data_IF_229519310711
#
_entry.id   IF_229519310711
#
_cell.length_a   1.000
_cell.length_b   1.000
_cell.length_c   1.000
_cell.angle_alpha   90.00
_cell.angle_beta   90.00
_cell.angle_gamma   90.00
#
_symmetry.space_group_name_H-M   'P 1'
#
loop_
_entity.id
_entity.type
_entity.pdbx_description
1 polymer ?
#
# COMPACT_ATOMS: atom_id res chain seq x y z
N UNK A 1 13.19 9.60 -12.44
CA UNK A 1 12.71 9.98 -11.15
C UNK A 1 13.44 9.80 -10.01
N UNK A 2 13.89 10.02 -9.07
CA UNK A 2 13.73 9.31 -7.83
C UNK A 2 12.57 9.04 -7.05
N UNK A 3 12.44 7.88 -6.80
CA UNK A 3 11.85 7.14 -5.71
C UNK A 3 10.85 8.45 -4.28
N UNK A 4 9.86 8.84 -4.38
CA UNK A 4 9.39 9.48 -3.16
C UNK A 4 8.57 8.91 -1.92
N UNK A 5 9.41 9.09 -1.14
CA UNK A 5 8.43 8.68 0.48
C UNK A 5 7.30 9.34 0.56
N UNK A 6 6.00 8.56 1.23
CA UNK A 6 5.32 9.72 2.06
C UNK A 6 4.69 8.89 3.38
N UNK A 7 4.12 9.48 4.24
CA UNK A 7 3.82 9.15 5.24
C UNK A 7 2.11 9.56 4.93
N UNK A 8 1.00 8.82 4.92
CA UNK A 8 -0.17 8.70 4.91
C UNK A 8 -0.96 8.33 6.18
N UNK A 9 -1.70 9.15 6.55
CA UNK A 9 -3.00 9.20 7.76
C UNK A 9 -3.70 7.94 7.38
N UNK A 10 -3.61 7.10 8.67
CA UNK A 10 -5.18 5.95 8.05
C UNK A 10 -6.37 6.05 8.79
N UNK A 11 -7.17 6.17 7.76
CA UNK A 11 -8.64 6.37 8.39
C UNK A 11 -8.70 5.35 9.39
N UNK A 12 -10.09 5.77 10.29
CA UNK A 12 -10.85 4.96 11.20
C UNK A 12 -10.49 3.52 10.81
N UNK A 13 -10.61 2.11 11.61
CA UNK A 13 -10.92 1.54 11.73
C UNK A 13 -11.98 0.52 11.11
N UNK A 14 -11.84 0.32 9.63
CA UNK A 14 -13.20 -0.60 9.43
C UNK A 14 -13.05 -1.72 10.06
N UNK A 15 -14.22 -2.14 10.99
CA UNK A 15 -13.98 -3.28 12.04
C UNK A 15 -15.03 -4.25 11.36
N UNK A 16 -15.63 -3.88 10.47
CA UNK A 16 -16.38 -5.08 9.85
C UNK A 16 -15.64 -5.39 8.13
N UNK A 17 -14.87 -5.21 8.20
CA UNK A 17 -13.66 -5.43 6.94
C UNK A 17 -12.01 -6.30 8.16
N UNK A 18 -11.79 -5.43 8.78
CA UNK A 18 -11.10 -6.17 9.52
C UNK A 18 -11.78 -7.82 10.23
N UNK A 19 -12.61 -7.69 10.47
CA UNK A 19 -13.65 -9.08 10.90
C UNK A 19 -13.87 -10.39 10.04
N UNK A 20 -13.77 -9.43 8.40
CA UNK A 20 -14.24 -9.62 7.30
C UNK A 20 -12.83 -10.93 7.01
N UNK A 21 -11.39 -10.15 7.01
CA UNK A 21 -10.01 -10.87 6.89
C UNK A 21 -9.71 -11.94 8.37
N UNK A 22 -10.42 -11.39 9.66
CA UNK A 22 -10.50 -12.45 10.38
C UNK A 22 -11.33 -13.69 10.23
N UNK A 23 -11.86 -13.95 9.45
CA UNK A 23 -12.83 -14.98 9.15
C UNK A 23 -13.89 -15.13 10.30
N UNK A 24 -14.32 -13.88 10.84
CA UNK A 24 -14.96 -13.95 11.82
C UNK A 24 -16.12 -13.91 11.56
N UNK A 25 -17.49 -13.77 12.28
CA UNK A 25 -18.54 -13.59 12.01
C UNK A 25 -19.02 -11.84 12.49
N UNK A 26 -20.26 -11.17 12.31
CA UNK A 26 -20.06 -9.54 12.68
C UNK A 26 -21.08 -9.58 13.71
N UNK A 27 -20.76 -9.94 14.96
CA UNK A 27 -21.62 -10.08 16.17
C UNK A 27 -20.85 -9.01 16.99
N UNK A 28 -21.30 -8.30 17.98
CA UNK A 28 -20.72 -7.45 18.90
C UNK A 28 -20.04 -7.90 19.89
N UNK A 29 -19.78 -9.08 19.91
CA UNK A 29 -18.94 -9.75 21.36
C UNK A 29 -17.34 -9.66 20.33
N UNK A 30 -17.46 -10.44 19.27
CA UNK A 30 -16.03 -10.16 18.76
C UNK A 30 -15.59 -8.40 18.35
N UNK A 31 -16.88 -8.03 18.18
CA UNK A 31 -16.11 -6.07 17.79
C UNK A 31 -15.42 -5.80 18.93
N UNK A 32 -16.24 -5.91 20.13
CA UNK A 32 -15.11 -5.65 20.93
C UNK A 32 -14.56 -6.31 21.80
N UNK A 33 -14.58 -7.23 20.92
CA UNK A 33 -13.15 -7.99 21.65
C UNK A 33 -11.68 -7.83 19.87
N UNK A 34 -12.08 -7.16 19.26
CA UNK A 34 -11.15 -6.64 17.90
C UNK A 34 -10.96 -5.71 18.79
N UNK A 35 -11.55 -4.53 18.94
CA UNK A 35 -11.32 -3.36 19.63
C UNK A 35 -10.33 -3.52 20.76
N UNK A 36 -10.34 -4.21 21.90
CA UNK A 36 -9.69 -4.56 23.03
C UNK A 36 -8.12 -5.20 22.29
N UNK A 37 -8.18 -6.01 21.46
CA UNK A 37 -6.87 -6.80 20.72
C UNK A 37 -6.18 -5.26 20.34
N UNK A 38 -6.58 -4.37 19.39
CA UNK A 38 -6.33 -3.05 18.86
C UNK A 38 -5.82 -2.19 19.49
N UNK A 39 -6.27 -2.14 20.97
CA UNK A 39 -5.65 -1.00 21.86
C UNK A 39 -4.40 -1.47 22.22
N UNK A 40 -3.39 -0.14 22.28
CA UNK A 40 -2.20 0.02 22.18
C UNK A 40 -1.49 -0.50 21.14
N UNK A 41 -1.89 -0.96 20.10
CA UNK A 41 -0.98 -1.19 19.01
C UNK A 41 -0.69 -0.13 17.70
N UNK A 42 0.31 -0.17 17.54
CA UNK A 42 0.66 1.12 17.14
C UNK A 42 1.31 0.88 15.90
N UNK A 43 0.79 1.76 14.70
CA UNK A 43 0.97 1.56 13.29
C UNK A 43 1.76 2.94 12.61
N UNK A 44 2.80 2.61 11.97
CA UNK A 44 3.92 3.32 11.02
C UNK A 44 3.59 3.70 9.67
N UNK A 45 2.43 3.88 9.25
CA UNK A 45 2.00 4.12 7.83
C UNK A 45 2.86 4.91 6.98
N UNK A 46 3.34 3.83 6.03
CA UNK A 46 4.47 4.68 4.95
C UNK A 46 4.05 4.31 3.74
N UNK A 47 4.28 4.72 2.76
CA UNK A 47 4.34 4.25 1.40
C UNK A 47 5.74 5.01 0.63
N UNK A 48 6.35 4.23 -0.04
CA UNK A 48 7.37 4.71 -1.42
C UNK A 48 7.10 4.58 -2.38
N UNK A 49 6.76 4.94 -3.61
CA UNK A 49 6.36 4.97 -4.82
C UNK A 49 7.46 5.62 -5.84
N UNK A 50 7.12 5.40 -7.19
CA UNK A 50 8.11 6.07 -8.35
C UNK A 50 6.88 6.00 -9.58
N UNK A 51 6.83 6.60 -10.43
CA UNK A 51 5.95 7.17 -12.03
C UNK A 51 7.01 6.47 -12.73
N UNK A 52 6.74 6.34 -13.52
CA UNK A 52 7.65 5.44 -14.84
C UNK A 52 6.65 5.39 -16.20
N UNK A 53 7.26 5.98 -16.83
CA UNK A 53 6.93 5.55 -18.52
C UNK A 53 6.20 4.48 -18.76
N UNK A 54 4.88 3.86 -19.17
CA UNK A 54 4.88 2.60 -19.44
C UNK A 54 5.38 1.50 -19.89
N UNK A 55 6.56 2.16 -21.27
CA UNK A 55 7.44 1.26 -22.03
C UNK A 55 8.53 1.19 -20.99
N UNK A 56 9.12 2.08 -20.10
CA UNK A 56 10.19 2.07 -18.93
C UNK A 56 9.89 0.83 -18.01
N UNK A 57 8.43 0.81 -18.02
CA UNK A 57 8.39 0.03 -16.64
C UNK A 57 8.59 -1.46 -17.30
N UNK A 58 7.84 -1.66 -18.76
CA UNK A 58 7.99 -3.17 -18.88
C UNK A 58 9.29 -3.39 -19.39
N UNK A 59 10.26 -2.39 -19.83
CA UNK A 59 11.63 -2.83 -19.58
C UNK A 59 11.92 -3.05 -18.01
N UNK A 60 12.16 -2.38 -17.26
CA UNK A 60 12.57 -2.64 -15.93
C UNK A 60 12.03 -3.57 -15.17
N UNK A 61 11.26 -4.38 -15.16
CA UNK A 61 9.97 -5.31 -15.23
C UNK A 61 9.93 -6.05 -15.96
N UNK A 62 10.90 -7.13 -16.91
CA UNK A 62 10.63 -7.66 -18.10
C UNK A 62 9.60 -9.09 -17.80
N UNK A 63 9.41 -9.30 -16.93
CA UNK A 63 8.08 -10.73 -16.52
C UNK A 63 6.71 -9.76 -16.78
N UNK A 64 6.47 -8.57 -15.95
CA UNK A 64 5.33 -8.46 -16.75
C UNK A 64 4.88 -7.91 -18.20
N UNK A 65 5.76 -8.44 -19.12
CA UNK A 65 5.54 -8.61 -20.40
C UNK A 65 4.46 -9.62 -20.62
N UNK A 66 4.62 -11.11 -19.90
CA UNK A 66 4.21 -12.05 -20.17
C UNK A 66 2.72 -12.21 -19.44
N UNK A 67 2.48 -11.19 -18.24
CA UNK A 67 1.08 -11.00 -17.89
C UNK A 67 -0.24 -10.35 -18.88
N UNK A 68 -1.20 -11.54 -19.58
CA UNK A 68 -1.89 -10.60 -20.05
C UNK A 68 -3.04 -9.63 -19.48
N UNK A 69 -2.96 -9.95 -18.31
CA UNK A 69 -3.88 -9.50 -17.15
C UNK A 69 -3.52 -7.79 -16.86
N UNK A 70 -1.83 -8.08 -16.59
CA UNK A 70 -1.21 -6.52 -16.79
C UNK A 70 -1.39 -6.10 -18.04
N UNK A 71 -1.35 -5.91 -18.94
CA UNK A 71 -1.34 -5.74 -20.41
C UNK A 71 -2.88 -5.14 -20.13
N UNK A 72 -3.57 -5.70 -20.31
CA UNK A 72 -5.18 -5.04 -20.97
C UNK A 72 -5.06 -3.80 -19.90
N UNK A 73 -5.02 -4.48 -18.09
CA UNK A 73 -5.21 -3.27 -17.29
C UNK A 73 -4.56 -1.81 -17.96
N UNK A 74 -3.18 -1.89 -18.52
CA UNK A 74 -2.17 -0.76 -18.41
C UNK A 74 -2.62 -0.79 -20.14
N UNK A 75 -3.85 -0.92 -21.07
CA UNK A 75 -3.82 -0.79 -22.08
C UNK A 75 -3.65 0.71 -22.57
N UNK A 76 -4.76 1.20 -21.77
CA UNK A 76 -5.18 2.76 -22.02
C UNK A 76 -4.24 3.99 -21.47
N UNK A 77 -3.09 3.15 -20.45
CA UNK A 77 -2.20 4.14 -20.01
C UNK A 77 -0.96 4.15 -20.36
N UNK A 78 -0.35 5.62 -19.90
CA UNK A 78 0.75 6.35 -20.47
C UNK A 78 1.71 5.71 -19.44
N UNK A 79 1.33 6.13 -17.90
CA UNK A 79 2.58 5.99 -17.20
C UNK A 79 2.00 4.47 -15.95
N UNK A 80 2.75 4.51 -15.45
CA UNK A 80 2.48 3.62 -13.95
C UNK A 80 3.23 4.01 -12.82
N UNK A 81 2.29 4.08 -11.72
CA UNK A 81 2.76 4.25 -10.81
C UNK A 81 2.78 2.90 -9.87
N UNK A 82 4.51 2.46 -9.34
CA UNK A 82 5.07 1.49 -8.74
C UNK A 82 4.72 1.95 -7.25
N UNK A 83 4.59 1.45 -6.87
CA UNK A 83 4.70 1.80 -4.91
C UNK A 83 4.53 0.02 -3.92
N UNK A 84 5.16 0.80 -2.93
CA UNK A 84 5.48 -0.31 -1.59
C UNK A 84 4.69 0.41 -0.62
N UNK A 85 3.98 -0.37 0.40
CA UNK A 85 3.73 0.18 1.40
C UNK A 85 3.17 -0.31 2.59
N UNK A 86 3.78 -0.08 3.73
CA UNK A 86 3.75 -1.43 4.80
C UNK A 86 3.10 -0.13 6.20
N UNK A 87 2.63 -0.83 7.21
CA UNK A 87 2.14 -0.17 8.31
C UNK A 87 2.82 -0.06 9.73
N UNK A 88 3.96 -1.00 9.27
CA UNK A 88 5.30 -0.77 10.41
C UNK A 88 5.33 -2.40 10.67
N UNK A 89 6.87 -2.58 11.39
CA UNK A 89 6.83 -3.08 12.62
C UNK A 89 6.65 -4.17 13.97
N UNK A 90 6.02 -2.82 14.10
CA UNK A 90 5.49 -2.83 15.36
C UNK A 90 4.23 -3.50 15.60
N UNK A 91 3.34 -3.23 14.54
CA UNK A 91 2.31 -3.96 14.59
C UNK A 91 2.59 -5.83 14.58
N UNK A 92 3.67 -6.49 13.76
CA UNK A 92 4.62 -7.58 13.76
C UNK A 92 4.39 -8.04 15.09
N UNK A 93 5.27 -6.66 15.98
CA UNK A 93 5.51 -7.66 17.35
C UNK A 93 4.27 -7.58 18.27
N UNK A 94 3.28 -6.94 17.97
CA UNK A 94 2.01 -6.86 18.68
C UNK A 94 1.26 -8.27 18.62
N UNK A 95 1.21 -8.56 17.17
CA UNK A 95 0.55 -9.45 16.47
C UNK A 95 1.50 -10.93 17.18
N UNK A 96 3.09 -11.06 17.59
CA UNK A 96 3.66 -12.00 17.86
C UNK A 96 3.15 -12.80 19.61
N UNK A 97 3.06 -10.95 20.11
CA UNK A 97 2.62 -11.14 21.59
C UNK A 97 1.16 -11.65 21.63
N UNK A 98 0.16 -11.28 21.02
CA UNK A 98 -0.84 -11.91 20.81
C UNK A 98 -1.18 -13.47 20.65
N UNK A 99 -0.58 -13.96 19.70
CA UNK A 99 -0.03 -14.92 18.97
C UNK A 99 0.01 -16.32 20.44
N UNK A 100 1.02 -15.76 21.22
CA UNK A 100 1.71 -16.31 22.18
C UNK A 100 0.36 -16.74 23.65
N UNK A 101 -0.60 -15.52 23.42
CA UNK A 101 -1.56 -15.68 24.74
C UNK A 101 -2.77 -16.21 23.82
N UNK A 102 -3.67 -16.25 22.77
CA UNK A 102 -4.45 -16.86 22.24
C UNK A 102 -4.47 -16.56 20.70
N UNK A 103 -4.78 -17.86 20.12
CA UNK A 103 -4.59 -17.60 18.81
C UNK A 103 -5.94 -17.34 18.28
N UNK A 104 -7.17 -17.16 18.90
CA UNK A 104 -8.16 -16.09 18.17
C UNK A 104 -8.09 -14.93 18.05
N UNK A 105 -7.36 -14.03 18.90
CA UNK A 105 -7.02 -12.83 19.54
C UNK A 105 -5.95 -12.78 18.45
N UNK A 106 -5.18 -13.87 17.89
CA UNK A 106 -3.91 -13.40 16.70
C UNK A 106 -4.93 -13.58 15.25
N UNK A 107 -5.83 -13.98 15.27
CA UNK A 107 -7.25 -14.36 14.40
C UNK A 107 -7.73 -12.91 14.22
N UNK A 108 -7.98 -12.24 14.83
CA UNK A 108 -8.62 -11.34 14.86
C UNK A 108 -7.57 -9.87 14.55
N UNK A 109 -6.32 -10.20 15.04
CA UNK A 109 -5.07 -8.93 14.96
C UNK A 109 -4.62 -9.55 13.32
N UNK A 110 -4.49 -10.66 12.91
CA UNK A 110 -4.40 -10.68 11.28
C UNK A 110 -5.34 -9.88 10.45
N UNK A 111 -6.93 -9.89 11.05
CA UNK A 111 -7.63 -9.07 10.15
C UNK A 111 -7.47 -7.59 10.16
N UNK A 112 -7.15 -7.13 11.54
CA UNK A 112 -6.70 -5.57 11.52
C UNK A 112 -5.87 -5.46 10.89
N UNK A 113 -4.68 -6.30 10.67
CA UNK A 113 -3.77 -5.95 10.00
C UNK A 113 -3.76 -5.73 8.68
N UNK A 114 -4.70 -6.97 8.13
CA UNK A 114 -4.91 -7.12 6.78
C UNK A 114 -5.68 -5.46 6.05
N UNK A 115 -6.91 -5.74 7.38
CA UNK A 115 -7.55 -3.93 6.96
C UNK A 115 -6.41 -2.91 7.07
N UNK A 116 -5.79 -2.54 7.92
CA UNK A 116 -5.15 -1.79 7.91
C UNK A 116 -3.89 -1.31 6.08
N UNK A 117 -3.36 -2.19 6.12
CA UNK A 117 -2.94 -2.13 4.77
C UNK A 117 -3.34 -1.95 3.71
N UNK A 118 -4.79 -2.69 3.37
CA UNK A 118 -5.31 -2.17 2.37
C UNK A 118 -6.18 -0.79 2.91
N UNK A 119 -6.53 -0.46 3.46
CA UNK A 119 -6.85 1.18 3.61
C UNK A 119 -5.82 1.87 3.59
N UNK A 120 -4.46 1.91 3.91
CA UNK A 120 -3.65 2.42 3.42
C UNK A 120 -3.20 2.39 1.94
N UNK A 121 -3.23 1.36 1.31
CA UNK A 121 -3.39 1.41 -0.02
C UNK A 121 -4.23 2.18 -0.78
N UNK A 122 -5.23 2.16 0.11
CA UNK A 122 -6.63 2.97 -0.73
C UNK A 122 -6.29 4.24 -0.20
N UNK A 123 -6.01 4.66 0.62
CA UNK A 123 -5.78 6.31 0.66
C UNK A 123 -4.73 6.33 -0.17
N UNK A 124 -3.66 5.65 -0.42
CA UNK A 124 -2.50 6.41 -1.64
C UNK A 124 -3.42 6.41 -2.84
N UNK A 125 -3.93 5.34 -3.08
CA UNK A 125 -4.61 5.76 -4.71
C UNK A 125 -5.33 6.69 -5.11
N UNK A 126 -5.78 7.11 -3.56
CA UNK A 126 -7.28 7.97 -3.56
C UNK A 126 -6.58 9.52 -4.39
N UNK A 127 -5.63 9.26 -4.65
CA UNK A 127 -4.26 10.74 -4.69
C UNK A 127 -4.58 10.99 -6.17
N UNK A 128 -5.05 9.62 -7.26
CA UNK A 128 -5.07 9.61 -8.54
C UNK A 128 -5.94 9.42 -8.82
N UNK A 129 -6.77 10.42 -9.45
CA UNK A 129 -8.40 10.60 -10.21
C UNK A 129 -8.07 9.42 -11.19
N UNK A 130 -7.36 9.23 -12.46
CA UNK A 130 -7.07 8.71 -13.15
C UNK A 130 -6.41 7.26 -13.44
N UNK A 131 -6.57 6.76 -12.00
CA UNK A 131 -5.64 5.56 -11.88
C UNK A 131 -6.99 4.06 -12.12
N UNK A 132 -5.90 3.45 -12.86
CA UNK A 132 -6.68 1.76 -12.61
C UNK A 132 -6.57 1.18 -11.24
N UNK A 133 -7.71 0.54 -11.03
CA UNK A 133 -7.16 -0.25 -10.00
C UNK A 133 -6.03 -0.92 -9.97
N UNK A 134 -5.12 -1.00 -8.80
CA UNK A 134 -4.37 -2.02 -8.58
C UNK A 134 -4.20 -3.06 -8.79
N UNK A 135 -2.82 -3.89 -9.09
CA UNK A 135 -2.20 -5.22 -9.50
C UNK A 135 -1.17 -5.32 -9.03
N UNK A 136 -0.91 -6.61 -8.34
CA UNK A 136 0.52 -6.55 -7.61
C UNK A 136 0.81 -8.18 -7.82
N UNK A 137 2.25 -8.06 -8.01
CA UNK A 137 2.79 -9.51 -8.52
C UNK A 137 2.38 -10.86 -7.77
N UNK A 138 2.15 -11.81 -8.18
CA UNK A 138 1.34 -12.89 -7.63
C UNK A 138 -0.24 -12.97 -8.03
N UNK A 139 -0.50 -12.29 -8.54
CA UNK A 139 -2.79 -11.93 -9.01
C UNK A 139 -2.37 -12.60 -10.04
N UNK A 140 -3.34 -13.14 -10.74
CA UNK A 140 -3.88 -13.81 -11.68
C UNK A 140 -2.43 -14.33 -12.71
N UNK A 141 -2.07 -14.01 -13.54
CA UNK A 141 -0.99 -14.66 -14.57
C UNK A 141 0.26 -13.38 -14.01
N UNK A 142 0.40 -12.78 -13.53
CA UNK A 142 1.92 -11.46 -13.27
C UNK A 142 2.67 -12.61 -12.55
N UNK A 143 3.87 -12.95 -12.45
CA UNK A 143 4.88 -13.94 -11.95
C UNK A 143 4.97 -13.18 -10.54
N UNK A 144 4.99 -13.59 -9.20
CA UNK A 144 5.63 -13.49 -8.04
C UNK A 144 7.07 -12.90 -8.12
N UNK A 145 7.67 -13.41 -8.77
CA UNK A 145 9.14 -13.24 -9.31
C UNK A 145 9.47 -11.11 -9.40
N UNK A 146 8.57 -11.32 -10.22
CA UNK A 146 8.81 -9.87 -10.34
C UNK A 146 8.65 -8.10 -9.47
N UNK A 147 8.79 -8.86 -8.29
CA UNK A 147 8.54 -8.56 -6.75
C UNK A 147 10.17 -8.19 -6.72
N UNK A 148 11.48 -9.15 -7.34
CA UNK A 148 12.87 -8.74 -6.93
C UNK A 148 12.87 -7.56 -8.42
N UNK A 149 12.27 -7.22 -9.14
CA UNK A 149 12.55 -6.14 -10.31
C UNK A 149 11.95 -4.91 -9.40
N UNK A 150 11.17 -4.69 -8.97
CA UNK A 150 9.94 -3.79 -8.46
C UNK A 150 10.98 -3.20 -7.32
N UNK A 151 11.68 -4.45 -6.13
CA UNK A 151 12.11 -3.94 -5.17
C UNK A 151 13.78 -3.16 -5.61
N UNK A 152 14.15 -3.72 -6.19
CA UNK A 152 15.25 -2.62 -7.02
C UNK A 152 15.01 -1.43 -7.60
N UNK A 153 13.80 -1.08 -7.88
CA UNK A 153 13.41 0.09 -8.58
C UNK A 153 12.65 0.83 -7.33
N UNK A 154 12.58 0.67 -6.39
CA UNK A 154 11.39 1.38 -5.46
C UNK A 154 12.30 1.60 -4.00
N UNK A 155 13.31 0.79 -4.21
CA UNK A 155 14.55 0.41 -2.70
C UNK A 155 13.49 0.29 -1.61
N UNK A 156 12.18 -0.75 -1.32
CA UNK A 156 11.68 -0.27 0.14
C UNK A 156 12.26 -0.39 1.36
N UNK A 157 13.79 -0.76 1.10
CA UNK A 157 14.43 -0.61 2.55
C UNK A 157 14.53 0.84 3.27
N UNK A 158 14.21 1.85 2.60
CA UNK A 158 14.00 3.35 3.01
C UNK A 158 12.52 3.58 3.94
N UNK A 159 11.91 2.61 3.75
CA UNK A 159 10.55 2.85 4.61
C UNK A 159 10.43 1.18 5.48
N UNK A 160 11.60 0.73 5.76
CA UNK A 160 11.91 -0.49 6.27
C UNK A 160 11.34 -2.03 6.14
N UNK A 161 10.93 -2.32 4.57
CA UNK A 161 10.35 -2.75 3.70
C UNK A 161 11.75 -3.95 3.64
N UNK A 162 11.66 -5.23 3.96
CA UNK A 162 12.57 -6.07 2.78
C UNK A 162 11.75 -7.28 2.36
N UNK A 163 12.68 -7.72 1.79
CA UNK A 163 12.14 -9.16 0.86
C UNK A 163 13.08 -10.39 1.19
N UNK A 164 12.79 -11.76 1.75
CA UNK A 164 12.96 -12.71 1.67
C UNK A 164 13.59 -13.38 0.37
N UNK A 165 14.19 -14.21 0.58
CA UNK A 165 14.78 -14.93 -0.60
C UNK A 165 13.10 -16.07 -1.06
N UNK A 166 12.31 -16.40 -0.33
CA UNK A 166 10.99 -17.02 -0.32
C UNK A 166 10.12 -15.88 -1.13
N UNK A 167 10.34 -14.70 -1.28
CA UNK A 167 9.86 -13.57 -1.93
C UNK A 167 8.87 -13.12 -0.77
N UNK A 168 8.88 -13.37 0.44
CA UNK A 168 7.60 -13.00 1.55
C UNK A 168 8.40 -11.44 2.12
N UNK A 169 7.89 -10.85 2.40
CA UNK A 169 8.03 -8.83 3.05
C UNK A 169 8.03 -9.31 4.57
N UNK A 170 8.87 -8.68 4.87
CA UNK A 170 8.90 -8.03 6.44
C UNK A 170 9.34 -6.30 6.24
N UNK A 171 8.39 -6.00 7.38
CA UNK A 171 6.94 -6.36 8.18
C UNK A 171 5.60 -6.96 7.27
N UNK A 172 4.93 -7.89 8.09
CA UNK A 172 4.11 -8.99 7.64
C UNK A 172 3.20 -8.42 6.62
N UNK A 173 2.57 -7.44 7.25
CA UNK A 173 1.75 -6.63 6.96
C UNK A 173 2.19 -5.28 5.54
N UNK A 174 3.03 -6.01 4.82
CA UNK A 174 3.47 -4.89 3.16
C UNK A 174 3.09 -5.57 1.90
N UNK A 175 2.82 -4.65 1.30
CA UNK A 175 2.77 -4.69 -0.11
C UNK A 175 3.08 -4.00 -0.95
N UNK A 176 3.98 -4.62 -2.02
CA UNK A 176 3.98 -4.15 -3.62
C UNK A 176 2.62 -4.58 -4.40
N UNK A 177 2.84 -2.81 -4.94
CA UNK A 177 1.62 -2.74 -6.37
C UNK A 177 1.94 -2.00 -7.38
N UNK A 178 1.31 -2.23 -8.20
CA UNK A 178 1.17 -1.06 -9.31
C UNK A 178 -0.23 -0.89 -9.98
N UNK A 179 -0.28 0.76 -10.36
CA UNK A 179 -1.64 0.38 -11.17
C UNK A 179 -0.92 1.67 -12.72
N UNK A 180 -2.42 2.24 -13.31
CA UNK A 180 -1.61 2.82 -14.98
C UNK A 180 -2.02 4.26 -14.48
N UNK A 181 -1.67 5.06 -14.86
CA UNK A 181 -3.06 6.41 -15.23
C UNK A 181 -2.69 6.48 -16.84
N UNK A 182 -4.41 7.01 -17.04
CA UNK A 182 -4.66 7.32 -18.00
C UNK A 182 -4.51 9.01 -18.76
N UNK A 183 -4.03 9.22 -19.36
CA UNK A 183 -3.62 10.69 -20.07
C UNK A 183 -2.29 10.90 -19.21
N UNK A 184 -1.65 11.88 -19.65
CA UNK A 184 -0.11 13.17 -19.26
C UNK A 184 -0.79 13.28 -17.49
N UNK A 185 -0.86 12.55 -16.50
CA UNK A 185 -0.78 13.10 -15.02
C UNK A 185 0.43 14.22 -14.83
N UNK A 186 -0.47 15.54 -14.77
CA UNK A 186 0.46 17.12 -13.75
C UNK A 186 0.00 16.76 -12.85
N UNK A 187 1.20 16.64 -11.82
CA UNK A 187 1.38 16.72 -10.19
C UNK A 187 0.37 17.97 -10.31
N UNK A 188 -0.22 18.35 -10.05
CA UNK A 188 -0.95 20.04 -8.59
C UNK A 188 0.01 20.07 -7.73
N UNK A 189 1.20 20.89 -8.37
CA UNK A 189 2.13 21.47 -7.15
C UNK A 189 1.15 22.34 -6.01
N UNK A 190 0.86 22.00 -4.62
CA UNK A 190 0.27 23.15 -3.62
C UNK A 190 1.45 23.51 -3.62
N UNK A 191 1.98 24.77 -4.11
CA UNK A 191 2.73 25.16 -3.74
C UNK A 191 2.86 26.91 -4.59
N UNK A 192 1.49 27.55 -3.96
CA UNK A 192 1.59 29.17 -3.81
C UNK A 192 0.28 29.51 -3.23
N UNK A 193 -0.15 29.79 -2.33
CA UNK A 193 -0.32 30.98 -1.50
C UNK A 193 0.23 31.59 -0.48
N UNK A 194 1.05 32.33 -0.54
CA UNK A 194 1.39 33.78 0.20
C UNK A 194 1.63 34.66 -0.76
N UNK A 195 1.02 35.59 -0.97
CA UNK A 195 1.34 37.03 -1.61
C UNK A 195 0.12 38.06 -2.05
N UNK A 196 -0.70 38.06 -0.54
CA UNK A 196 -1.38 39.24 -1.26
C UNK A 196 -1.17 40.17 -0.84
N UNK A 197 -0.07 41.03 -1.25
CA UNK A 197 -0.20 42.51 -1.61
C UNK A 197 -1.10 43.49 -1.16
N UNK A 198 -1.66 43.83 0.06
CA UNK A 198 -2.07 45.10 0.10
C UNK A 198 -1.47 46.14 -0.62
N UNK A 199 -2.38 47.01 -2.01
CA UNK A 199 -1.76 48.26 -2.16
C UNK A 199 -2.55 49.52 -0.94
N UNK A 200 -1.16 50.12 -0.43
CA UNK A 200 -1.30 51.22 0.21
C UNK A 200 -1.92 52.07 -0.36
N UNK A 201 -2.82 53.28 -0.33
CA UNK A 201 -3.54 54.05 -0.36
C UNK A 201 -2.73 55.17 -0.29
N UNK A 202 -2.13 56.06 -0.95
CA UNK A 202 -1.71 57.28 -0.67
C UNK A 202 -2.28 58.24 -1.34
#
# INVERSE_FOLDING_TARGET
MLETVQTIPLPPVDEREALRYAQGGSDEGLRLRLRACAQGVEFTPRVIYRTLEKEDFFKAVPLAKGSSSLINLLHDCEQVVLFAATVGLAFDYALQRRKNASLADAQLMQGLGAERIEALCDEFCKQYENATRRFSPGYGDFPLEAQRDIFKILRPEKIGVSLTDSLMMTPSKSVTALFGLKGAYQVCDEENTTGVETPEKG
#
